data_IF_920542251669
#
_entry.id   IF_920542251669
#
_cell.length_a   1.000
_cell.length_b   1.000
_cell.length_c   1.000
_cell.angle_alpha   90.00
_cell.angle_beta   90.00
_cell.angle_gamma   90.00
#
_symmetry.space_group_name_H-M   'P 1'
#
loop_
_entity.id
_entity.type
_entity.pdbx_description
1 polymer ?
#
# COMPACT_ATOMS: atom_id res chain seq x y z
N UNK A 1 -3.11 17.16 25.40
CA UNK A 1 -3.28 15.63 25.92
C UNK A 1 -3.67 14.83 24.76
N UNK A 2 -4.79 14.91 24.08
CA UNK A 2 -5.55 14.44 23.33
C UNK A 2 -4.48 13.96 22.13
N UNK A 3 -4.08 14.71 21.34
CA UNK A 3 -3.56 14.69 20.18
C UNK A 3 -2.26 13.38 20.28
N UNK A 4 -1.63 13.36 21.91
CA UNK A 4 -0.31 12.41 21.78
C UNK A 4 -1.22 11.08 22.40
N UNK A 5 -2.41 11.05 23.03
CA UNK A 5 -2.67 9.63 23.31
C UNK A 5 -3.08 9.02 22.53
N UNK A 6 -4.03 10.20 21.03
CA UNK A 6 -4.04 9.08 19.57
C UNK A 6 -2.99 9.14 19.12
N UNK A 7 -2.02 9.48 19.36
CA UNK A 7 -0.97 8.99 18.67
C UNK A 7 -0.36 7.94 19.23
N UNK A 8 -0.37 8.03 20.28
CA UNK A 8 0.16 6.68 20.96
C UNK A 8 -0.49 5.09 20.51
N UNK A 9 -2.14 5.45 20.81
CA UNK A 9 -3.10 4.52 20.00
C UNK A 9 -2.83 4.21 18.67
N UNK A 10 -2.11 4.49 17.98
CA UNK A 10 -2.48 4.60 16.28
C UNK A 10 -0.81 3.49 16.58
N UNK A 11 0.33 4.18 16.95
CA UNK A 11 1.53 4.07 17.60
C UNK A 11 1.40 2.26 17.80
N UNK A 12 0.41 2.46 19.02
CA UNK A 12 0.51 0.91 19.42
C UNK A 12 -0.26 0.03 18.43
N UNK A 13 -1.23 0.41 18.04
CA UNK A 13 -2.37 -0.92 17.08
C UNK A 13 -1.26 -0.80 15.92
N UNK A 14 -0.39 -0.05 15.49
CA UNK A 14 1.09 -0.13 14.25
C UNK A 14 1.58 -1.30 14.85
N UNK A 15 2.25 -1.26 15.73
CA UNK A 15 3.17 -2.37 16.32
C UNK A 15 2.52 -3.74 16.78
N UNK A 16 1.27 -3.80 16.82
CA UNK A 16 0.53 -4.68 16.93
C UNK A 16 0.17 -5.58 16.07
N UNK A 17 -0.17 -5.05 14.75
CA UNK A 17 -0.66 -5.66 13.60
C UNK A 17 -2.38 -5.24 13.35
N UNK A 18 -2.69 -4.48 14.72
CA UNK A 18 -3.77 -4.27 14.37
C UNK A 18 -4.59 -3.35 13.62
N UNK A 19 -3.45 -2.00 13.43
CA UNK A 19 -3.50 -1.11 12.17
C UNK A 19 -2.61 -1.80 11.12
N UNK A 20 -3.22 -1.54 9.94
CA UNK A 20 -2.61 -2.47 8.34
C UNK A 20 -3.43 -1.73 7.27
N UNK A 21 -2.39 -1.96 6.31
CA UNK A 21 -2.65 -1.37 4.87
C UNK A 21 -2.18 -1.71 4.07
N UNK A 22 -3.05 -1.54 2.97
CA UNK A 22 -1.98 -2.04 1.63
C UNK A 22 -0.77 -1.42 1.80
N UNK A 23 0.40 -2.12 1.22
CA UNK A 23 1.78 -1.66 0.69
C UNK A 23 2.10 -0.85 -0.40
N UNK A 24 1.35 0.36 -0.71
CA UNK A 24 1.42 0.89 -1.84
C UNK A 24 1.85 2.64 -1.37
N UNK A 25 2.51 3.39 -2.03
CA UNK A 25 3.78 4.06 -2.03
C UNK A 25 3.14 5.61 -3.27
N UNK A 26 3.15 6.39 -2.69
CA UNK A 26 3.27 7.80 -3.74
C UNK A 26 4.69 8.38 -3.77
N UNK A 27 5.48 8.44 -4.96
CA UNK A 27 6.27 9.37 -5.27
C UNK A 27 5.75 10.29 -5.97
N UNK A 28 5.74 11.43 -5.24
CA UNK A 28 5.42 12.73 -5.92
C UNK A 28 6.05 13.90 -6.20
N UNK A 29 6.37 14.38 -7.46
CA UNK A 29 8.28 14.59 -7.51
C UNK A 29 7.74 16.27 -8.59
N UNK A 30 7.67 17.40 -7.96
CA UNK A 30 7.44 18.38 -8.37
C UNK A 30 8.79 19.00 -9.37
N UNK A 31 8.41 19.73 -10.60
CA UNK A 31 9.17 20.51 -11.35
C UNK A 31 10.72 20.37 -11.03
N UNK A 32 11.79 20.79 -10.61
CA UNK A 32 13.06 20.88 -10.40
C UNK A 32 13.35 19.56 -10.21
N UNK A 33 12.89 18.87 -9.40
CA UNK A 33 12.63 17.26 -9.31
C UNK A 33 12.30 16.21 -9.96
N UNK A 34 11.80 16.67 -10.78
CA UNK A 34 10.78 15.65 -11.92
C UNK A 34 11.32 14.36 -12.71
N UNK A 35 12.49 15.32 -12.98
CA UNK A 35 14.08 14.05 -13.78
C UNK A 35 14.54 13.04 -12.98
N UNK A 36 14.24 12.76 -11.43
CA UNK A 36 14.76 11.92 -10.70
C UNK A 36 13.69 11.10 -10.20
N UNK A 37 12.30 11.26 -10.97
CA UNK A 37 11.22 10.19 -10.71
C UNK A 37 11.69 8.68 -10.67
N UNK A 38 12.18 8.56 -11.86
CA UNK A 38 13.03 7.07 -12.30
C UNK A 38 13.96 6.31 -11.26
N UNK A 39 14.82 7.48 -10.43
CA UNK A 39 15.99 7.35 -9.37
C UNK A 39 14.91 6.85 -7.93
N UNK A 40 14.24 8.10 -7.85
CA UNK A 40 13.38 7.63 -6.50
C UNK A 40 12.30 6.51 -6.23
N UNK A 41 12.12 6.19 -7.88
CA UNK A 41 11.11 5.11 -8.06
C UNK A 41 11.79 3.47 -7.63
N UNK A 42 13.42 3.30 -7.90
CA UNK A 42 14.21 2.50 -7.77
C UNK A 42 14.42 2.20 -6.22
N UNK A 43 14.58 3.09 -5.48
CA UNK A 43 14.73 3.16 -4.19
C UNK A 43 13.12 2.55 -3.50
N UNK A 44 12.33 3.08 -3.90
CA UNK A 44 11.08 2.34 -3.41
C UNK A 44 10.63 0.84 -3.65
N UNK A 45 11.33 0.71 -4.57
CA UNK A 45 11.63 -0.92 -5.50
C UNK A 45 12.02 -1.70 -4.49
N UNK A 46 13.09 -1.38 -3.56
CA UNK A 46 13.31 -1.87 -2.44
C UNK A 46 12.41 -2.70 -1.08
N UNK A 47 11.47 -1.42 -1.44
CA UNK A 47 10.61 -1.86 -0.01
C UNK A 47 9.30 -2.28 -0.41
N UNK A 48 8.89 -1.73 -1.72
CA UNK A 48 7.30 -2.06 -2.18
C UNK A 48 7.79 -2.64 -3.67
N UNK A 49 6.59 -3.67 -4.10
CA UNK A 49 6.53 -3.81 -5.74
C UNK A 49 5.90 -2.44 -6.37
N UNK A 50 7.10 -2.43 -7.60
CA UNK A 50 7.02 -1.82 -8.51
C UNK A 50 5.47 -1.44 -8.59
N UNK A 51 4.65 -2.17 -9.16
CA UNK A 51 3.13 -1.83 -9.19
C UNK A 51 2.30 -1.60 -8.34
N UNK A 52 2.69 -0.97 -7.10
CA UNK A 52 2.34 -0.30 -6.23
C UNK A 52 3.18 0.92 -5.73
N UNK A 53 3.77 1.21 -6.77
CA UNK A 53 4.46 2.71 -6.43
C UNK A 53 3.60 3.61 -7.13
N UNK A 54 3.18 4.49 -7.16
CA UNK A 54 2.45 5.40 -7.87
C UNK A 54 3.26 6.82 -8.21
N UNK A 55 3.57 7.16 -9.30
CA UNK A 55 4.87 7.72 -9.64
C UNK A 55 3.99 9.02 -10.45
N UNK A 56 4.18 10.30 -9.63
CA UNK A 56 3.58 11.39 -10.50
C UNK A 56 4.95 12.95 -10.34
N UNK A 57 5.43 12.74 -11.65
CA UNK A 57 6.47 13.62 -11.83
C UNK A 57 6.55 14.58 -13.06
N UNK A 58 5.32 14.33 -13.48
CA UNK A 58 4.99 15.48 -14.98
C UNK A 58 4.99 17.15 -14.02
N UNK A 59 5.71 18.16 -14.55
CA UNK A 59 5.15 19.43 -13.86
C UNK A 59 4.85 20.11 -14.41
N UNK A 60 3.49 19.52 -15.31
CA UNK A 60 2.30 20.41 -15.38
C UNK A 60 0.92 19.59 -15.14
N UNK A 61 1.55 18.49 -14.14
CA UNK A 61 0.39 17.42 -13.46
C UNK A 61 0.72 17.77 -12.11
N UNK A 62 1.76 17.78 -11.60
CA UNK A 62 2.20 18.28 -10.38
C UNK A 62 1.77 19.52 -9.35
N UNK A 63 0.68 19.49 -9.19
CA UNK A 63 -0.71 20.61 -8.51
C UNK A 63 -1.34 20.26 -7.30
N UNK A 64 -1.49 21.13 -6.77
CA UNK A 64 -2.10 21.70 -5.43
C UNK A 64 -3.18 20.24 -5.13
N UNK A 65 -4.33 20.76 -6.09
CA UNK A 65 -5.59 19.62 -6.47
C UNK A 65 -4.94 18.18 -6.65
N UNK A 66 -3.76 18.04 -7.40
CA UNK A 66 -3.97 16.58 -8.06
C UNK A 66 -3.01 15.86 -6.84
N UNK A 67 -2.34 16.39 -5.72
CA UNK A 67 -1.50 16.23 -5.01
C UNK A 67 -2.69 15.48 -3.91
N UNK A 68 -3.62 16.99 -3.37
CA UNK A 68 -5.03 16.35 -2.78
C UNK A 68 -5.47 15.41 -3.17
N UNK A 69 -5.73 14.86 -4.45
CA UNK A 69 -6.62 14.10 -4.88
C UNK A 69 -6.47 12.85 -4.78
N UNK A 70 -4.56 12.80 -4.81
CA UNK A 70 -4.25 11.18 -4.63
C UNK A 70 -4.33 11.21 -3.28
N UNK A 71 -3.76 11.65 -2.26
CA UNK A 71 -3.76 11.32 -0.77
C UNK A 71 -5.68 10.85 0.02
N UNK A 72 -6.24 11.80 -0.74
CA UNK A 72 -7.95 11.49 -0.42
C UNK A 72 -8.41 10.42 -1.14
N UNK A 73 -7.59 9.74 -2.08
CA UNK A 73 -8.15 8.84 -2.73
C UNK A 73 -7.95 7.68 -2.39
N UNK A 74 -6.74 7.82 -2.29
CA UNK A 74 -5.62 6.09 -1.98
C UNK A 74 -5.11 6.04 -0.62
N UNK A 75 -5.19 5.03 0.01
CA UNK A 75 -4.17 4.92 1.64
C UNK A 75 -3.42 4.57 1.22
N UNK A 76 -1.95 5.43 1.47
CA UNK A 76 -0.60 5.19 1.24
C UNK A 76 0.13 4.45 2.61
N UNK A 77 1.05 3.80 2.41
CA UNK A 77 1.80 3.13 3.68
C UNK A 77 3.07 4.52 3.73
N UNK A 78 3.55 4.94 2.41
CA UNK A 78 4.45 5.60 2.58
C UNK A 78 4.14 7.05 1.26
N UNK A 79 4.45 8.55 1.22
CA UNK A 79 4.58 9.12 0.62
C UNK A 79 5.71 9.63 0.75
N UNK A 80 6.20 9.75 -0.70
CA UNK A 80 7.56 10.45 -0.97
C UNK A 80 7.22 12.18 -1.50
N UNK A 81 6.96 13.06 -1.15
CA UNK A 81 6.81 14.66 -1.44
C UNK A 81 8.04 15.44 -1.64
N UNK A 82 8.13 15.12 -3.15
CA UNK A 82 9.46 16.48 -3.11
C UNK A 82 8.96 18.01 -4.08
N UNK A 83 9.01 19.02 -3.16
CA UNK A 83 8.47 20.38 -3.52
C UNK A 83 8.96 21.26 -2.78
N UNK A 84 8.68 22.75 -3.17
CA UNK A 84 9.09 23.73 -2.85
C UNK A 84 8.08 23.76 -1.50
N UNK A 85 8.72 24.84 -0.58
CA UNK A 85 7.99 24.80 1.10
C UNK A 85 8.76 25.55 1.68
N UNK A 86 7.67 25.96 2.82
CA UNK A 86 7.80 26.61 3.70
C UNK A 86 7.48 26.35 5.33
N UNK A 87 7.25 26.57 6.40
CA UNK A 87 6.66 26.09 7.45
C UNK A 87 5.19 25.34 7.61
N UNK A 88 4.44 26.37 6.35
CA UNK A 88 3.30 26.67 6.75
C UNK A 88 2.53 26.20 5.28
N UNK A 89 3.49 25.78 3.80
CA UNK A 89 2.62 25.52 2.87
C UNK A 89 3.41 24.54 2.23
N UNK A 90 3.64 23.57 1.09
CA UNK A 90 4.19 23.38 -0.04
C UNK A 90 3.69 24.22 -1.02
N UNK A 91 4.31 24.43 -2.00
CA UNK A 91 4.30 25.19 -3.42
C UNK A 91 4.59 24.17 -4.63
N UNK A 92 3.61 24.16 -5.35
CA UNK A 92 3.58 23.03 -7.01
C UNK A 92 3.80 23.90 -7.73
N UNK A 93 5.44 24.13 -8.33
CA UNK A 93 5.40 24.79 -9.55
C UNK A 93 5.68 24.32 -11.27
N UNK A 94 5.12 25.35 -12.44
CA UNK A 94 3.53 24.65 -13.42
C UNK A 94 4.28 26.13 -14.28
N UNK A 95 4.10 25.78 -15.47
CA UNK A 95 4.28 26.27 -16.82
C UNK A 95 5.45 26.79 -16.85
N UNK A 96 6.53 25.95 -16.79
CA UNK A 96 8.09 26.49 -16.55
C UNK A 96 8.90 26.88 -15.25
N UNK A 97 8.07 27.05 -14.00
CA UNK A 97 8.47 28.01 -12.58
C UNK A 97 7.73 29.13 -13.01
N UNK A 98 7.02 29.56 -14.15
CA UNK A 98 6.68 31.05 -14.48
C UNK A 98 4.90 30.97 -13.17
N UNK A 99 4.36 29.69 -12.86
CA UNK A 99 3.84 30.10 -11.98
C UNK A 99 3.44 28.60 -10.73
N UNK A 100 2.62 28.83 -9.52
CA UNK A 100 2.48 27.86 -8.60
C UNK A 100 1.40 27.85 -8.29
N UNK A 101 0.94 26.50 -7.64
CA UNK A 101 -0.44 26.22 -6.67
C UNK A 101 0.41 26.35 -5.30
N UNK A 102 -0.14 26.38 -4.16
CA UNK A 102 0.34 26.79 -2.95
C UNK A 102 -1.03 25.58 -2.04
N UNK A 103 -0.13 24.72 -1.40
CA UNK A 103 -0.97 23.53 -0.45
C UNK A 103 -0.91 23.94 1.22
N UNK A 104 -1.69 24.68 1.69
CA UNK A 104 -1.43 25.13 2.90
C UNK A 104 -1.99 24.71 3.93
N UNK A 105 -0.84 24.75 5.13
CA UNK A 105 -1.31 24.11 6.28
C UNK A 105 -2.48 23.95 6.99
N UNK A 106 -3.42 24.97 6.39
CA UNK A 106 -4.73 24.81 6.62
C UNK A 106 -6.20 24.50 5.71
N UNK A 107 -5.47 24.13 4.59
CA UNK A 107 -6.04 23.18 3.44
C UNK A 107 -5.84 21.93 4.08
N UNK A 108 -4.52 21.44 4.51
CA UNK A 108 -4.08 20.43 4.75
C UNK A 108 -4.75 19.44 5.73
N UNK A 109 -5.22 20.77 7.07
CA UNK A 109 -6.18 20.34 8.24
C UNK A 109 -7.51 19.51 7.81
N UNK A 110 -7.82 19.82 6.91
CA UNK A 110 -9.43 19.20 6.44
C UNK A 110 -9.23 17.29 6.25
N UNK A 111 -8.46 16.93 7.07
CA UNK A 111 -7.98 15.81 7.07
C UNK A 111 -8.02 15.03 6.22
N UNK A 112 -7.26 15.40 4.81
CA UNK A 112 -7.04 14.75 3.49
C UNK A 112 -5.90 13.73 3.66
N UNK A 113 -4.86 13.31 4.87
CA UNK A 113 -3.90 12.81 4.80
C UNK A 113 -3.97 11.42 5.50
N UNK A 114 -3.38 10.52 4.72
CA UNK A 114 -3.52 9.06 4.80
C UNK A 114 -2.64 8.34 4.38
N UNK A 115 -1.50 8.03 5.35
CA UNK A 115 0.10 7.66 5.43
C UNK A 115 0.23 7.57 6.60
N UNK A 116 1.20 6.49 6.23
CA UNK A 116 1.93 5.84 7.36
C UNK A 116 3.19 6.80 8.14
N UNK A 117 4.18 6.64 6.74
CA UNK A 117 5.22 7.47 6.88
C UNK A 117 5.40 8.45 5.76
N UNK A 118 6.11 9.84 5.83
CA UNK A 118 6.02 10.79 5.16
C UNK A 118 7.61 10.81 4.84
N UNK A 119 8.05 10.89 3.51
CA UNK A 119 9.49 11.94 3.73
C UNK A 119 9.59 13.02 2.47
N UNK A 120 9.42 13.97 3.01
CA UNK A 120 9.54 15.26 3.10
C UNK A 120 10.96 15.60 2.47
N UNK A 121 11.22 15.54 0.76
CA UNK A 121 12.13 16.91 0.40
C UNK A 121 11.35 18.21 0.31
N UNK A 122 11.04 18.90 1.09
CA UNK A 122 10.46 19.97 1.38
C UNK A 122 10.78 21.21 2.57
N UNK A 123 11.68 22.36 1.92
CA UNK A 123 12.71 23.01 3.02
C UNK A 123 11.39 23.75 3.84
N UNK A 124 11.93 23.32 5.11
CA UNK A 124 11.17 23.91 6.60
C UNK A 124 9.68 23.43 6.80
N UNK A 125 9.54 22.40 6.16
CA UNK A 125 8.39 21.19 6.64
C UNK A 125 8.09 20.62 7.82
N UNK A 126 9.42 20.85 8.82
CA UNK A 126 9.24 20.43 10.27
C UNK A 126 10.11 21.63 11.00
N UNK A 127 9.81 22.58 10.79
CA UNK A 127 10.34 23.78 11.69
C UNK A 127 9.21 23.94 12.79
N UNK A 128 9.66 23.26 13.75
CA UNK A 128 8.17 22.85 14.55
C UNK A 128 8.24 24.28 15.95
N UNK A 129 8.87 24.79 15.84
CA UNK A 129 8.80 26.33 16.51
C UNK A 129 7.87 27.13 15.47
N UNK A 130 7.09 27.08 14.79
CA UNK A 130 6.22 27.55 14.23
C UNK A 130 4.81 26.70 14.03
N UNK A 131 3.94 27.43 14.93
CA UNK A 131 2.90 26.77 15.57
C UNK A 131 1.78 26.48 14.27
N UNK A 132 1.48 25.38 14.22
CA UNK A 132 0.65 24.41 12.90
C UNK A 132 1.29 24.04 11.97
N UNK A 133 3.05 24.05 11.89
CA UNK A 133 3.80 23.51 11.10
C UNK A 133 3.67 22.37 10.27
N UNK A 134 3.62 22.11 9.34
CA UNK A 134 2.86 21.53 7.82
C UNK A 134 3.38 20.06 8.51
N UNK A 135 4.42 19.75 8.77
CA UNK A 135 5.38 18.64 9.04
C UNK A 135 4.27 17.63 10.20
N UNK A 136 3.93 18.75 11.57
CA UNK A 136 3.15 18.33 12.32
C UNK A 136 1.97 18.01 11.75
N UNK A 137 1.99 18.45 11.20
CA UNK A 137 -0.34 18.29 10.44
C UNK A 137 0.21 16.86 9.96
N UNK A 138 1.13 16.28 8.92
CA UNK A 138 1.28 14.94 8.46
C UNK A 138 1.48 13.78 9.48
N UNK A 139 2.26 14.12 10.92
CA UNK A 139 1.62 13.19 12.04
C UNK A 139 0.83 13.41 12.90
N UNK A 140 -0.12 14.43 13.26
CA UNK A 140 -0.97 14.69 14.49
C UNK A 140 -1.76 15.30 14.05
N UNK A 141 -1.76 15.60 12.65
CA UNK A 141 -3.17 16.68 12.40
C UNK A 141 -4.10 15.42 11.30
N UNK A 142 -3.49 13.80 11.53
CA UNK A 142 -4.83 13.10 10.84
C UNK A 142 -4.75 11.63 11.85
N UNK A 143 -5.52 10.92 11.15
CA UNK A 143 -5.35 9.65 12.22
C UNK A 143 -4.64 8.35 11.96
N UNK A 144 -3.78 8.49 10.84
CA UNK A 144 -2.99 7.86 10.22
C UNK A 144 -1.01 7.88 10.77
N UNK A 145 -0.94 9.20 10.48
CA UNK A 145 0.52 9.39 10.71
C UNK A 145 1.56 8.80 11.50
N UNK A 146 1.91 8.70 11.40
CA UNK A 146 3.38 7.55 12.92
C UNK A 146 4.77 8.12 12.52
N UNK A 147 5.11 8.42 11.53
CA UNK A 147 6.66 8.82 10.95
C UNK A 147 7.14 10.26 10.27
N UNK A 148 7.65 11.19 10.31
CA UNK A 148 7.75 12.49 9.13
C UNK A 148 9.28 12.41 9.40
N UNK A 149 9.76 12.97 7.83
CA UNK A 149 11.22 12.90 7.74
C UNK A 149 11.28 13.83 6.95
N UNK A 150 11.92 15.49 7.08
CA UNK A 150 12.49 16.21 6.42
C UNK A 150 13.20 17.23 7.37
N UNK A 151 13.04 18.46 6.69
CA UNK A 151 13.66 19.88 7.38
C UNK A 151 13.21 20.86 8.12
N UNK A 152 13.55 21.19 9.15
CA UNK A 152 13.78 22.65 10.00
C UNK A 152 13.97 23.57 9.24
N UNK A 153 14.94 23.63 8.27
CA UNK A 153 15.16 24.55 7.40
C UNK A 153 15.23 24.66 5.79
N UNK A 154 15.90 25.20 5.27
CA UNK A 154 15.81 25.02 3.76
C UNK A 154 17.40 23.67 3.99
N UNK A 155 16.69 23.07 2.91
CA UNK A 155 17.43 21.63 3.09
C UNK A 155 16.83 20.29 2.79
N UNK A 156 17.54 19.16 2.11
CA UNK A 156 16.51 17.93 2.41
C UNK A 156 17.95 16.90 2.65
N UNK A 157 17.33 15.52 2.21
CA UNK A 157 18.35 14.38 2.27
C UNK A 157 19.46 14.65 0.94
N UNK A 158 20.58 14.62 0.97
CA UNK A 158 21.35 14.98 -0.08
C UNK A 158 21.71 13.55 -0.14
N UNK A 159 22.22 13.08 -1.38
CA UNK A 159 22.45 12.28 -2.23
C UNK A 159 21.10 11.12 -2.66
N UNK A 160 20.24 12.06 -2.63
CA UNK A 160 18.79 11.81 -3.34
C UNK A 160 18.03 10.70 -2.14
N UNK A 161 18.50 11.07 -0.90
CA UNK A 161 18.40 9.90 0.21
C UNK A 161 18.88 8.32 0.23
N UNK A 162 19.73 8.21 -1.45
CA UNK A 162 20.10 6.79 -1.51
C UNK A 162 20.33 6.17 -0.44
N UNK A 163 21.77 6.14 0.71
CA UNK A 163 22.20 5.21 1.30
C UNK A 163 20.70 5.40 2.28
N UNK A 164 20.08 6.22 2.91
CA UNK A 164 18.66 6.12 3.92
C UNK A 164 17.76 4.89 2.94
N UNK A 165 17.92 5.08 1.97
CA UNK A 165 16.66 3.99 1.53
C UNK A 165 17.57 2.81 1.16
N UNK A 166 18.31 2.28 0.60
CA UNK A 166 19.47 1.40 0.63
C UNK A 166 19.36 0.56 2.34
N UNK A 167 19.71 1.44 2.91
CA UNK A 167 19.11 0.84 4.79
C UNK A 167 17.82 0.27 5.63
N UNK A 168 17.20 1.43 4.69
CA UNK A 168 15.96 0.64 4.99
C UNK A 168 15.44 -0.67 4.31
N UNK A 169 16.31 -0.64 3.22
CA UNK A 169 15.35 -2.22 2.29
C UNK A 169 16.09 -3.04 3.37
N UNK A 170 17.02 -3.09 4.19
CA UNK A 170 18.09 -3.95 4.88
C UNK A 170 17.30 -4.15 6.15
N UNK A 171 15.73 -3.96 6.57
CA UNK A 171 15.00 -3.93 7.60
C UNK A 171 15.18 -3.56 8.47
N UNK A 172 16.07 -2.17 8.38
CA UNK A 172 16.54 -1.01 9.67
C UNK A 172 15.46 -0.83 9.88
N UNK A 173 14.84 -0.20 11.43
CA UNK A 173 14.10 0.92 11.61
C UNK A 173 14.64 2.23 10.47
N UNK A 174 13.73 3.26 10.40
CA UNK A 174 13.82 4.63 10.19
C UNK A 174 14.77 5.57 10.76
N UNK A 175 14.47 5.41 11.82
CA UNK A 175 15.65 6.06 12.92
C UNK A 175 17.33 5.31 12.68
N UNK A 176 17.58 3.94 12.49
CA UNK A 176 18.33 3.18 12.28
C UNK A 176 19.22 3.82 10.80
N UNK A 177 18.08 3.46 9.72
CA UNK A 177 18.74 4.06 7.95
C UNK A 177 18.73 5.80 8.48
N UNK A 178 18.02 6.25 8.99
CA UNK A 178 18.44 7.94 9.28
C UNK A 178 19.82 8.21 10.25
N UNK A 179 19.94 7.70 10.85
CA UNK A 179 21.22 7.71 11.38
C UNK A 179 22.77 7.46 10.97
N UNK A 180 22.11 6.36 9.81
CA UNK A 180 23.77 6.02 9.07
C UNK A 180 23.63 6.88 7.94
N UNK A 181 22.74 7.47 7.18
CA UNK A 181 22.63 8.39 6.39
C UNK A 181 23.35 9.33 6.46
N UNK A 182 22.65 9.90 8.16
CA UNK A 182 23.20 11.24 8.55
C UNK A 182 24.63 11.29 9.34
N UNK A 183 25.18 10.15 9.28
CA UNK A 183 26.50 9.47 9.62
C UNK A 183 27.51 9.76 8.67
N UNK A 184 27.31 9.29 7.55
CA UNK A 184 28.14 8.89 5.71
C UNK A 184 27.65 10.28 5.06
N UNK A 185 26.88 11.16 5.35
CA UNK A 185 26.16 11.81 4.31
C UNK A 185 25.91 13.20 4.80
N UNK A 186 24.82 13.51 5.87
CA UNK A 186 24.91 14.57 6.47
C UNK A 186 25.65 15.05 7.08
N UNK A 187 26.73 14.58 8.09
CA UNK A 187 28.01 15.33 8.75
C UNK A 187 28.91 16.24 7.66
N UNK A 188 28.91 15.82 6.63
CA UNK A 188 29.83 16.04 5.38
C UNK A 188 28.80 17.29 4.89
N UNK A 189 28.23 17.92 5.44
CA UNK A 189 27.36 18.97 4.80
C UNK A 189 26.37 19.98 6.12
N UNK A 190 27.19 20.12 7.10
CA UNK A 190 26.18 20.51 8.06
C UNK A 190 25.36 21.52 8.04
N UNK A 191 25.65 22.94 7.50
CA UNK A 191 25.34 23.76 6.71
C UNK A 191 23.58 23.66 6.10
N UNK A 192 23.66 22.48 5.45
CA UNK A 192 22.93 21.57 4.59
C UNK A 192 21.70 20.85 5.40
N UNK A 193 22.65 19.95 5.78
CA UNK A 193 21.88 19.02 6.50
C UNK A 193 21.30 18.79 8.13
N UNK A 194 21.73 20.28 8.71
CA UNK A 194 21.89 20.26 10.42
C UNK A 194 20.01 20.25 10.34
N UNK A 195 19.20 20.76 9.74
CA UNK A 195 17.89 20.93 9.78
C UNK A 195 17.16 19.19 10.17
N UNK A 196 17.82 18.53 9.11
CA UNK A 196 17.30 17.18 8.71
C UNK A 196 16.78 16.54 10.45
N UNK A 197 15.62 16.31 10.48
CA UNK A 197 14.66 15.09 11.69
C UNK A 197 13.62 14.34 10.94
N UNK A 198 13.35 13.55 12.28
CA UNK A 198 12.30 12.27 12.03
C UNK A 198 11.41 12.65 13.38
N UNK A 199 10.30 13.34 12.78
CA UNK A 199 9.40 13.61 13.59
C UNK A 199 8.11 12.40 13.62
N UNK A 200 8.05 11.65 15.06
CA UNK A 200 7.34 10.77 15.24
C UNK A 200 8.01 9.25 16.10
N UNK A 201 7.71 7.97 15.85
CA UNK A 201 8.65 7.13 16.12
C UNK A 201 9.39 6.60 15.30
N UNK A 202 10.67 6.65 15.56
CA UNK A 202 11.91 6.46 14.36
C UNK A 202 12.32 4.73 14.51
N UNK A 203 11.70 3.54 15.51
CA UNK A 203 11.32 2.88 15.23
C UNK A 203 10.63 2.00 14.51
N UNK A 204 10.00 2.92 13.53
CA UNK A 204 8.97 1.96 13.48
C UNK A 204 9.89 1.75 11.93
N UNK A 205 9.27 0.60 10.89
CA UNK A 205 9.49 0.71 9.36
C UNK A 205 8.56 0.23 8.31
N UNK A 206 8.02 0.11 7.46
CA UNK A 206 7.31 -0.79 6.65
C UNK A 206 7.45 -2.05 6.52
N UNK A 207 6.06 -2.53 6.78
CA UNK A 207 5.70 -3.61 7.13
C UNK A 207 5.72 -4.66 5.68
N UNK A 208 6.42 -5.58 5.28
CA UNK A 208 5.97 -6.53 4.61
C UNK A 208 4.80 -7.18 4.36
N UNK A 209 3.62 -7.37 3.42
CA UNK A 209 3.16 -8.68 3.73
C UNK A 209 3.47 -9.59 3.47
N UNK A 210 2.71 -10.46 4.60
CA UNK A 210 3.10 -12.00 4.84
C UNK A 210 1.93 -12.33 5.51
N UNK A 211 0.78 -12.00 5.47
CA UNK A 211 -0.36 -12.62 6.01
C UNK A 211 -1.28 -13.19 4.33
N UNK A 212 -1.45 -14.36 4.28
CA UNK A 212 -2.36 -15.09 3.84
C UNK A 212 -3.68 -14.25 3.05
N UNK A 213 -3.95 -15.05 1.85
CA UNK A 213 -5.79 -14.09 0.94
C UNK A 213 -6.25 -15.22 1.86
N UNK A 214 -7.52 -14.33 1.68
CA UNK A 214 -8.82 -15.26 2.14
C UNK A 214 -9.04 -15.82 0.66
N UNK A 215 -9.51 -17.13 0.53
CA UNK A 215 -10.31 -17.49 -0.40
C UNK A 215 -11.44 -18.77 -0.01
N UNK A 216 -12.18 -18.71 -0.59
CA UNK A 216 -14.15 -19.54 -0.73
C UNK A 216 -14.07 -19.86 -1.93
N UNK A 217 -14.53 -21.36 -1.71
CA UNK A 217 -15.31 -21.66 -2.31
C UNK A 217 -17.26 -21.58 -2.45
N UNK A 218 -17.78 -19.94 -2.68
CA UNK A 218 -18.82 -19.35 -2.70
C UNK A 218 -20.03 -20.24 -3.05
N UNK A 219 -19.95 -21.16 -4.24
CA UNK A 219 -20.78 -22.41 -5.11
C UNK A 219 -20.05 -23.35 -5.89
N UNK A 220 -20.43 -24.42 -5.52
CA UNK A 220 -21.08 -24.98 -4.55
C UNK A 220 -21.32 -25.06 -3.27
N UNK A 221 -22.04 -25.15 -2.35
CA UNK A 221 -22.24 -25.47 -0.67
C UNK A 221 -21.78 -26.77 -0.92
N UNK A 222 -20.57 -27.07 0.79
CA UNK A 222 -20.47 -28.32 0.94
C UNK A 222 -21.99 -28.69 1.18
N UNK A 223 -22.12 -30.53 0.84
CA UNK A 223 -23.45 -31.02 0.99
C UNK A 223 -24.38 -30.63 0.83
N UNK A 224 -24.78 -29.92 -0.31
CA UNK A 224 -25.94 -29.53 -1.15
C UNK A 224 -26.35 -30.25 -2.10
N UNK A 225 -27.40 -30.50 -2.87
CA UNK A 225 -28.03 -30.96 -4.20
C UNK A 225 -28.36 -29.40 -4.75
N UNK A 226 -27.29 -29.66 -5.81
CA UNK A 226 -27.88 -28.56 -7.39
C UNK A 226 -28.45 -29.34 -8.65
N UNK A 227 -29.40 -29.01 -9.07
CA UNK A 227 -29.35 -29.27 -10.62
C UNK A 227 -29.77 -27.86 -11.71
N UNK A 228 -29.13 -27.95 -12.77
CA UNK A 228 -28.73 -27.25 -13.57
C UNK A 228 -28.45 -25.62 -12.79
N UNK A 229 -27.48 -25.62 -11.96
CA UNK A 229 -27.20 -24.76 -11.37
C UNK A 229 -27.80 -24.18 -10.42
N UNK A 230 -29.22 -24.36 -10.17
CA UNK A 230 -29.98 -24.62 -8.90
C UNK A 230 -30.31 -25.08 -7.88
N UNK A 231 -29.92 -24.23 -6.89
CA UNK A 231 -29.53 -24.78 -4.99
C UNK A 231 -30.83 -25.38 -5.00
N UNK A 232 -31.30 -26.90 -4.63
CA UNK A 232 -32.49 -27.50 -4.12
C UNK A 232 -32.39 -27.82 -2.85
N UNK A 233 -31.63 -28.53 -2.20
CA UNK A 233 -31.99 -28.71 -0.95
C UNK A 233 -30.22 -28.91 -0.05
N UNK A 234 -30.11 -29.17 1.36
CA UNK A 234 -28.97 -29.71 1.93
C UNK A 234 -29.08 -30.93 1.88
N UNK A 235 -27.87 -31.87 2.14
CA UNK A 235 -28.52 -33.27 1.82
C UNK A 235 -27.42 -33.73 3.37
N UNK A 236 -28.28 -34.54 4.31
CA UNK A 236 -28.19 -35.37 5.45
C UNK A 236 -26.83 -35.74 4.96
N UNK A 237 -26.44 -36.29 4.33
CA UNK A 237 -24.91 -37.52 3.78
C UNK A 237 -24.04 -36.06 4.01
N UNK A 238 -23.83 -34.83 3.98
CA UNK A 238 -22.83 -34.42 3.63
C UNK A 238 -22.43 -34.24 2.45
N UNK A 239 -22.68 -34.76 1.59
CA UNK A 239 -22.18 -35.10 -0.01
C UNK A 239 -22.70 -33.77 -0.47
N UNK A 240 -22.05 -33.59 -1.58
CA UNK A 240 -22.50 -32.10 -3.03
C UNK A 240 -22.73 -33.03 -3.82
N UNK A 241 -23.57 -33.06 -4.89
CA UNK A 241 -24.05 -33.29 -6.07
C UNK A 241 -24.05 -32.67 -6.63
N UNK A 242 -23.58 -32.47 -8.12
CA UNK A 242 -24.04 -31.69 -9.16
C UNK A 242 -24.68 -32.25 -10.39
N UNK A 243 -26.39 -32.06 -10.46
CA UNK A 243 -26.46 -32.64 -11.97
C UNK A 243 -27.01 -31.48 -12.91
N UNK A 244 -26.54 -32.27 -14.20
CA UNK A 244 -26.24 -30.99 -15.06
C UNK A 244 -24.85 -29.66 -14.81
N UNK A 245 -25.49 -28.72 -15.95
CA UNK A 245 -24.48 -27.72 -16.60
C UNK A 245 -24.28 -27.20 -14.85
N UNK A 246 -22.96 -26.68 -14.13
CA UNK A 246 -23.04 -26.08 -13.52
C UNK A 246 -21.14 -25.46 -13.39
N UNK A 247 -21.84 -24.36 -13.11
CA UNK A 247 -19.97 -23.29 -12.49
C UNK A 247 -19.76 -23.46 -11.13
N UNK A 248 -18.51 -23.44 -10.94
CA UNK A 248 -18.08 -23.66 -9.63
C UNK A 248 -17.36 -21.91 -9.37
N UNK A 249 -17.87 -21.57 -8.18
CA UNK A 249 -17.53 -19.94 -8.20
C UNK A 249 -16.85 -19.53 -6.45
N UNK A 250 -15.54 -18.75 -7.03
CA UNK A 250 -14.44 -18.38 -6.07
C UNK A 250 -14.68 -17.14 -5.77
N UNK A 251 -14.36 -16.42 -4.20
CA UNK A 251 -14.34 -15.01 -3.95
C UNK A 251 -12.92 -15.79 -3.01
N UNK A 252 -11.73 -14.36 -3.63
CA UNK A 252 -10.76 -13.98 -2.83
C UNK A 252 -10.05 -13.02 -2.59
N UNK A 253 -9.68 -12.31 -1.53
CA UNK A 253 -9.73 -11.22 -1.47
C UNK A 253 -8.23 -10.84 -0.72
N UNK A 254 -7.38 -10.02 -0.79
CA UNK A 254 -6.67 -9.24 -0.19
C UNK A 254 -6.18 -7.90 -0.23
N UNK A 255 -5.97 -7.56 1.11
CA UNK A 255 -5.23 -6.08 1.19
C UNK A 255 -4.59 -5.95 0.14
N UNK A 256 -3.47 -6.60 -0.78
CA UNK A 256 -2.94 -6.11 -1.51
C UNK A 256 -3.15 -6.70 -3.00
N UNK A 257 -4.55 -6.71 -3.31
CA UNK A 257 -5.29 -7.29 -4.21
C UNK A 257 -4.21 -8.52 -4.72
N UNK A 258 -5.31 -9.72 -5.06
CA UNK A 258 -5.26 -10.78 -5.57
C UNK A 258 -4.27 -11.12 -6.71
N UNK A 259 -2.83 -11.44 -7.00
CA UNK A 259 -2.29 -12.23 -8.15
C UNK A 259 -2.73 -12.69 -8.45
N UNK A 260 -2.93 -14.10 -8.54
CA UNK A 260 -3.96 -15.29 -9.06
C UNK A 260 -4.89 -16.16 -8.52
N UNK A 261 -5.67 -16.89 -9.25
CA UNK A 261 -5.80 -17.96 -8.60
C UNK A 261 -5.83 -19.37 -9.16
N UNK A 262 -5.14 -20.31 -9.08
CA UNK A 262 -4.93 -21.79 -9.71
C UNK A 262 -6.14 -22.68 -9.43
N UNK A 263 -6.72 -23.27 -10.33
CA UNK A 263 -8.06 -23.97 -9.91
C UNK A 263 -7.22 -25.27 -10.67
N UNK A 264 -7.00 -26.62 -9.44
CA UNK A 264 -6.73 -27.85 -9.28
C UNK A 264 -7.89 -29.03 -9.38
N UNK A 265 -8.65 -29.97 -9.95
CA UNK A 265 -9.03 -30.67 -10.44
C UNK A 265 -8.55 -32.59 -10.53
N UNK A 266 -8.88 -33.08 -9.67
CA UNK A 266 -8.26 -34.15 -9.27
C UNK A 266 -6.50 -34.03 -9.19
N UNK A 267 -5.72 -33.11 -8.39
CA UNK A 267 -4.66 -32.68 -7.87
C UNK A 267 -3.91 -32.29 -9.44
N UNK A 268 -4.49 -32.25 -10.71
CA UNK A 268 -4.12 -31.67 -11.52
C UNK A 268 -4.70 -29.96 -12.26
N UNK A 269 -3.53 -29.45 -12.45
CA UNK A 269 -3.70 -27.89 -12.00
C UNK A 269 -4.18 -27.85 -13.80
N UNK A 270 -6.02 -27.52 -13.89
CA UNK A 270 -6.64 -26.60 -14.62
C UNK A 270 -6.13 -25.87 -15.28
N UNK A 271 -6.12 -24.45 -15.23
CA UNK A 271 -6.20 -23.56 -15.23
C UNK A 271 -5.68 -21.98 -13.93
N UNK A 272 -5.23 -21.14 -14.82
CA UNK A 272 -5.49 -20.36 -13.77
C UNK A 272 -5.41 -18.53 -14.21
N UNK A 273 -6.76 -18.19 -12.98
CA UNK A 273 -6.58 -16.77 -13.39
C UNK A 273 -6.31 -15.94 -12.23
N UNK A 274 -6.37 -14.77 -13.65
CA UNK A 274 -5.57 -13.47 -13.00
C UNK A 274 -6.24 -12.24 -12.57
N UNK A 275 -7.70 -12.46 -12.91
CA UNK A 275 -9.03 -11.36 -12.68
C UNK A 275 -9.94 -11.96 -12.61
N UNK A 276 -10.76 -11.44 -11.59
CA UNK A 276 -12.12 -11.83 -11.08
C UNK A 276 -12.74 -11.59 -12.52
N UNK A 277 -14.05 -12.12 -12.86
CA UNK A 277 -14.64 -13.30 -11.58
C UNK A 277 -13.87 -14.47 -11.65
N UNK A 278 -13.61 -15.27 -10.52
CA UNK A 278 -12.89 -16.41 -10.26
C UNK A 278 -13.71 -17.90 -10.48
N UNK A 279 -13.74 -18.50 -11.99
CA UNK A 279 -15.14 -19.35 -12.07
C UNK A 279 -14.38 -20.42 -12.99
N UNK A 280 -14.70 -21.66 -12.53
CA UNK A 280 -14.68 -22.98 -13.66
C UNK A 280 -15.61 -23.42 -13.83
N UNK A 281 -16.43 -23.95 -15.18
CA UNK A 281 -17.35 -24.06 -15.88
C UNK A 281 -17.01 -25.58 -15.71
N UNK A 282 -18.07 -26.43 -15.26
CA UNK A 282 -18.01 -28.04 -15.30
C UNK A 282 -18.40 -28.59 -16.18
N UNK A 283 -18.91 -28.25 -17.23
CA UNK A 283 -19.68 -28.66 -18.28
C UNK A 283 -18.84 -29.82 -19.14
N UNK A 284 -17.82 -29.88 -19.78
CA UNK A 284 -16.90 -30.39 -20.49
C UNK A 284 -16.23 -31.80 -19.20
N UNK A 285 -16.67 -31.73 -18.16
CA UNK A 285 -16.08 -32.64 -17.46
C UNK A 285 -17.35 -33.83 -17.16
N UNK A 286 -16.48 -35.15 -17.15
CA UNK A 286 -17.80 -36.73 -17.45
C UNK A 286 -17.99 -37.00 -15.96
N UNK A 287 -19.85 -37.91 -15.77
CA UNK A 287 -20.44 -37.98 -14.70
C UNK A 287 -18.93 -38.72 -14.25
N UNK A 288 -18.74 -38.25 -12.38
CA UNK A 288 -17.68 -38.90 -12.05
C UNK A 288 -17.71 -38.20 -10.33
N UNK A 289 -16.50 -38.49 -9.40
CA UNK A 289 -16.32 -37.95 -8.45
C UNK A 289 -15.01 -36.77 -8.86
N UNK A 290 -15.20 -35.64 -8.08
CA UNK A 290 -14.22 -34.73 -8.39
C UNK A 290 -13.38 -34.21 -7.39
N UNK A 291 -11.77 -34.28 -6.96
CA UNK A 291 -11.80 -33.37 -6.08
C UNK A 291 -11.03 -32.28 -6.59
N UNK A 292 -12.01 -31.00 -6.52
CA UNK A 292 -11.27 -29.74 -6.52
C UNK A 292 -11.26 -28.87 -5.23
N UNK A 293 -9.67 -28.41 -5.14
CA UNK A 293 -8.79 -27.35 -4.80
C UNK A 293 -8.45 -25.99 -5.65
N UNK A 294 -8.69 -24.86 -4.97
CA UNK A 294 -8.40 -23.58 -5.34
C UNK A 294 -7.43 -22.97 -4.58
N UNK A 295 -6.47 -22.75 -5.29
CA UNK A 295 -5.15 -21.49 -4.47
C UNK A 295 -5.11 -20.70 -4.80
N UNK A 296 -5.64 -19.03 -3.94
CA UNK A 296 -5.11 -18.18 -3.97
C UNK A 296 -3.97 -17.46 -4.20
N UNK A 297 -2.99 -16.70 -4.77
CA UNK A 297 -2.17 -15.82 -4.32
C UNK A 297 -2.57 -14.85 -4.19
N UNK A 298 -1.85 -14.02 -3.20
CA UNK A 298 -1.67 -12.51 -3.28
C UNK A 298 -0.92 -12.41 -4.35
N UNK A 299 -0.44 -10.70 -4.71
CA UNK A 299 0.27 -10.28 -5.15
C UNK A 299 1.89 -10.03 -4.28
N UNK A 300 1.92 -10.64 -3.49
CA UNK A 300 3.40 -10.79 -2.61
C UNK A 300 4.00 -12.40 -2.44
N UNK A 301 2.96 -13.49 -2.85
CA UNK A 301 3.48 -14.58 -2.97
C UNK A 301 2.68 -15.10 -1.58
N UNK A 302 2.29 -15.43 -1.06
CA UNK A 302 1.78 -15.48 0.15
C UNK A 302 0.21 -16.20 -0.36
N UNK A 303 -0.28 -17.40 0.03
CA UNK A 303 -1.00 -18.30 -0.40
C UNK A 303 -1.90 -18.84 0.70
N UNK A 304 -3.28 -19.08 -0.08
CA UNK A 304 -4.34 -19.62 0.54
C UNK A 304 -5.27 -20.38 0.04
N UNK A 305 -5.60 -21.26 0.13
CA UNK A 305 -6.94 -22.56 -0.17
C UNK A 305 -7.82 -22.80 0.55
N UNK A 306 -9.24 -23.00 -0.79
CA UNK A 306 -10.18 -23.57 -0.03
C UNK A 306 -10.28 -25.43 -1.02
N UNK A 307 -11.19 -26.34 -0.60
CA UNK A 307 -11.10 -27.06 -1.10
C UNK A 307 -12.70 -28.11 -1.20
N UNK A 308 -13.32 -28.38 -2.32
CA UNK A 308 -14.16 -29.44 -2.06
C UNK A 308 -14.74 -30.55 -2.87
N UNK A 309 -15.09 -31.50 -2.22
CA UNK A 309 -15.34 -32.77 -2.99
C UNK A 309 -16.99 -32.74 -3.60
N UNK A 310 -17.21 -33.32 -4.97
CA UNK A 310 -18.52 -33.25 -5.35
C UNK A 310 -18.33 -34.14 -6.20
N UNK A 311 -19.83 -34.88 -6.26
CA UNK A 311 -19.92 -35.52 -7.61
C UNK A 311 -20.64 -34.59 -8.55
N UNK A 312 -20.25 -35.05 -9.84
CA UNK A 312 -21.07 -34.85 -11.22
C UNK A 312 -21.75 -35.54 -11.96
N UNK A 313 -22.78 -35.31 -11.85
CA UNK A 313 -23.78 -35.70 -13.36
C UNK A 313 -24.21 -35.33 -14.24
N UNK A 314 -23.10 -35.36 -15.20
CA UNK A 314 -23.63 -34.51 -16.64
C UNK A 314 -23.92 -35.78 -17.91
N UNK A 315 -24.63 -35.42 -18.87
CA UNK A 315 -25.56 -35.65 -19.88
C UNK A 315 -25.44 -34.88 -21.05
#
# INVERSE_FOLDING_TARGET
VSLLKEYFKRNHAYRTGSLCRASRALLYIDDDWAKYGSEYKRYLEDIYKSSFITVINDPEKTREKNYLNNIKKEKYEWICLHAHSSQLQHNFYYSDHTKWDSLTSWELRKNYKSAFFYDLHCCEALDYFQEECIGNLYLFGNTSGLTVIGSSKVGGMIDNGKTFYEKLKSAACIGNAFGEWYSLKGVKYPSYCYGMMVLGDPTLKPKKDEKPPSVEITFPKKGYLYIFGREICPLSTGKTILIGSCILVVEADDINDIGRVDFYVNEELRFTLKSKPYQLDLKNYSTGWYDIRVVAFDKFGNSNNDHIRLLLINF
#
